data_IF_075318068801
#
_entry.id   IF_075318068801
#
_cell.length_a   1.000
_cell.length_b   1.000
_cell.length_c   1.000
_cell.angle_alpha   90.00
_cell.angle_beta   90.00
_cell.angle_gamma   90.00
#
_symmetry.space_group_name_H-M   'P 1'
#
loop_
_entity.id
_entity.type
_entity.pdbx_description
1 polymer ?
#
# COMPACT_ATOMS: atom_id res chain seq x y z
N UNK A 1 -10.83 16.02 -24.20
CA UNK A 1 -11.58 15.75 -22.72
C UNK A 1 -11.96 14.12 -23.01
N UNK A 2 -10.83 13.67 -22.56
CA UNK A 2 -10.77 12.28 -23.19
C UNK A 2 -10.05 11.17 -22.01
N UNK A 3 -10.61 9.99 -21.42
CA UNK A 3 -10.31 8.71 -20.52
C UNK A 3 -8.89 9.22 -19.92
N UNK A 4 -8.68 9.61 -18.68
CA UNK A 4 -8.34 9.19 -17.69
C UNK A 4 -8.65 8.02 -17.29
N UNK A 5 -9.26 7.16 -17.68
CA UNK A 5 -10.10 6.02 -16.47
C UNK A 5 -9.10 4.74 -16.76
N UNK A 6 -8.66 4.44 -18.40
CA UNK A 6 -7.97 3.42 -18.78
C UNK A 6 -6.80 2.80 -18.63
N UNK A 7 -6.39 3.44 -17.92
CA UNK A 7 -4.53 3.09 -17.59
C UNK A 7 -4.34 2.66 -16.23
N UNK A 8 -5.28 2.59 -15.66
CA UNK A 8 -5.18 1.95 -14.11
C UNK A 8 -5.45 0.34 -14.05
N UNK A 9 -5.98 -0.09 -15.34
CA UNK A 9 -6.84 -1.32 -15.37
C UNK A 9 -6.11 -1.90 -16.53
N UNK A 10 -5.25 -2.94 -16.62
CA UNK A 10 -4.88 -4.11 -17.76
C UNK A 10 -5.23 -5.49 -17.29
N UNK A 11 -5.55 -5.99 -18.17
CA UNK A 11 -5.83 -7.22 -18.40
C UNK A 11 -7.54 -7.81 -17.19
N UNK A 12 -8.16 -8.57 -17.71
CA UNK A 12 -9.45 -9.39 -17.53
C UNK A 12 -8.78 -11.06 -17.55
N UNK A 13 -8.54 -11.41 -16.58
CA UNK A 13 -8.44 -12.90 -16.55
C UNK A 13 -8.73 -13.78 -16.02
N UNK A 14 -10.16 -14.79 -16.22
CA UNK A 14 -11.20 -15.24 -15.29
C UNK A 14 -10.21 -16.05 -15.10
N UNK A 15 -10.00 -16.32 -13.73
CA UNK A 15 -9.74 -17.74 -13.21
C UNK A 15 -10.71 -17.61 -11.85
N UNK A 16 -11.62 -18.26 -11.79
CA UNK A 16 -12.26 -19.08 -10.53
C UNK A 16 -13.52 -18.06 -10.04
N UNK A 17 -13.91 -17.14 -10.84
CA UNK A 17 -15.17 -16.41 -10.75
C UNK A 17 -15.14 -15.26 -9.20
N UNK A 18 -13.76 -14.78 -9.47
CA UNK A 18 -13.64 -13.89 -8.39
C UNK A 18 -12.61 -12.67 -9.89
N UNK A 19 -13.50 -11.29 -9.81
CA UNK A 19 -12.46 -10.62 -10.74
C UNK A 19 -11.11 -10.68 -10.06
N UNK A 20 -10.41 -10.27 -10.57
CA UNK A 20 -8.82 -9.93 -10.05
C UNK A 20 -8.46 -8.47 -10.76
N UNK A 21 -8.50 -7.50 -10.52
CA UNK A 21 -7.54 -6.33 -10.50
C UNK A 21 -6.57 -6.05 -10.61
N UNK A 22 -5.40 -5.63 -11.65
CA UNK A 22 -4.14 -5.78 -11.66
C UNK A 22 -3.82 -3.91 -11.08
N UNK A 23 -2.68 -3.76 -10.42
CA UNK A 23 -2.50 -2.76 -10.06
C UNK A 23 -0.88 -2.30 -10.28
N UNK A 24 -0.84 -1.43 -11.08
CA UNK A 24 0.53 -0.86 -12.10
C UNK A 24 1.34 -0.09 -10.72
N UNK A 25 2.28 -0.58 -9.79
CA UNK A 25 2.34 0.41 -8.32
C UNK A 25 3.49 1.59 -9.25
N UNK A 26 3.97 1.43 -9.78
CA UNK A 26 5.08 2.74 -10.37
C UNK A 26 3.87 3.52 -10.79
N UNK A 27 3.30 2.99 -11.88
CA UNK A 27 2.32 4.31 -12.00
C UNK A 27 1.50 5.20 -10.89
N UNK A 28 1.14 4.15 -9.76
CA UNK A 28 0.46 4.77 -8.51
C UNK A 28 1.55 5.59 -7.85
N UNK A 29 2.43 5.02 -7.80
CA UNK A 29 3.54 5.94 -6.93
C UNK A 29 3.89 7.32 -7.93
N UNK A 30 4.20 7.09 -9.04
CA UNK A 30 4.25 8.27 -9.89
C UNK A 30 2.74 9.68 -9.65
N UNK A 31 1.58 9.08 -9.93
CA UNK A 31 0.43 9.74 -9.51
C UNK A 31 0.35 10.18 -8.12
N UNK A 32 0.95 9.33 -7.10
CA UNK A 32 0.52 9.87 -5.74
C UNK A 32 2.12 11.28 -5.51
N UNK A 33 2.43 11.42 -6.20
CA UNK A 33 3.81 12.51 -6.35
C UNK A 33 5.00 12.16 -5.51
N UNK A 34 5.09 10.41 -5.04
CA UNK A 34 6.04 9.74 -4.37
C UNK A 34 7.32 9.55 -5.19
N UNK A 35 8.43 9.98 -4.20
CA UNK A 35 9.61 10.31 -4.84
C UNK A 35 10.07 8.33 -5.09
N UNK A 36 10.97 7.98 -6.09
CA UNK A 36 10.94 6.10 -5.50
C UNK A 36 12.37 6.09 -6.69
N UNK A 37 13.22 4.92 -6.42
CA UNK A 37 14.14 4.60 -7.21
C UNK A 37 13.53 2.85 -6.73
N UNK A 38 13.76 2.16 -8.28
CA UNK A 38 13.55 0.78 -8.69
C UNK A 38 15.12 0.03 -8.79
N UNK A 39 14.93 -1.49 -8.01
CA UNK A 39 15.52 -2.18 -8.36
C UNK A 39 15.10 -3.18 -8.68
N UNK A 40 14.84 -4.14 -10.02
CA UNK A 40 14.26 -5.34 -10.22
C UNK A 40 15.31 -6.27 -10.23
N UNK A 41 14.84 -7.93 -10.44
CA UNK A 41 15.28 -8.91 -10.17
C UNK A 41 15.90 -8.59 -12.51
N UNK A 42 16.98 -9.54 -12.25
CA UNK A 42 17.39 -9.68 -14.33
C UNK A 42 16.73 -10.49 -14.38
N UNK A 43 16.16 -10.05 -15.89
CA UNK A 43 15.05 -10.96 -16.61
C UNK A 43 13.83 -10.12 -17.67
N UNK A 44 13.35 -10.56 -17.85
CA UNK A 44 11.71 -9.72 -18.76
C UNK A 44 10.98 -9.49 -17.40
N UNK A 45 11.26 -8.71 -16.24
CA UNK A 45 10.57 -8.66 -15.52
C UNK A 45 9.59 -7.29 -16.01
N UNK A 46 8.68 -7.56 -16.48
CA UNK A 46 7.64 -6.61 -17.71
C UNK A 46 7.00 -5.73 -17.04
N UNK A 47 6.90 -6.23 -15.29
CA UNK A 47 6.01 -5.11 -14.53
C UNK A 47 5.69 -4.67 -13.00
N UNK A 48 6.00 -4.09 -12.78
CA UNK A 48 5.05 -3.42 -11.45
C UNK A 48 3.72 -3.58 -10.81
N UNK A 49 3.04 -4.72 -11.64
CA UNK A 49 1.30 -4.90 -11.78
C UNK A 49 1.17 -6.11 -10.15
N UNK A 50 0.81 -5.86 -9.66
CA UNK A 50 0.38 -6.73 -8.77
C UNK A 50 -0.95 -6.69 -7.91
N UNK A 51 -1.91 -7.75 -7.67
CA UNK A 51 -2.84 -8.14 -7.21
C UNK A 51 -3.26 -7.84 -5.68
N UNK A 52 -2.84 -7.41 -4.90
CA UNK A 52 -3.31 -7.57 -3.73
C UNK A 52 -1.76 -7.07 -2.77
N UNK A 53 -2.50 -6.11 -1.59
CA UNK A 53 -1.86 -5.75 -0.46
C UNK A 53 -1.73 -6.84 0.87
N UNK A 54 -0.65 -7.61 0.79
CA UNK A 54 -0.23 -8.25 2.34
C UNK A 54 0.85 -7.93 3.05
N UNK A 55 0.56 -8.28 4.39
CA UNK A 55 2.14 -8.66 5.72
C UNK A 55 2.87 -9.47 4.91
N UNK A 56 4.31 -8.85 4.74
CA UNK A 56 5.81 -9.30 4.66
C UNK A 56 5.99 -10.99 4.59
N UNK A 57 4.94 -11.41 5.87
CA UNK A 57 5.44 -13.05 6.34
C UNK A 57 4.60 -13.57 5.02
N UNK A 58 3.21 -13.37 4.64
CA UNK A 58 2.11 -13.97 3.97
C UNK A 58 2.51 -13.61 2.53
N UNK A 59 2.86 -12.52 1.97
CA UNK A 59 2.90 -11.96 1.08
C UNK A 59 3.69 -12.98 -0.28
N UNK A 60 2.72 -13.11 -1.47
CA UNK A 60 3.47 -14.24 -2.15
C UNK A 60 3.60 -13.46 -3.45
N UNK A 61 4.03 -13.80 -4.95
CA UNK A 61 4.48 -13.40 -5.90
C UNK A 61 3.43 -12.49 -6.59
N UNK A 62 2.52 -12.18 -6.18
CA UNK A 62 1.67 -11.52 -6.83
C UNK A 62 1.26 -10.26 -5.91
N UNK A 63 1.64 -10.25 -4.97
CA UNK A 63 1.33 -9.26 -4.00
C UNK A 63 2.31 -8.40 -3.78
N UNK A 64 2.21 -6.72 -3.12
CA UNK A 64 2.94 -6.21 -2.43
C UNK A 64 2.82 -5.94 -1.00
N UNK A 65 4.22 -5.41 -0.54
CA UNK A 65 4.33 -5.39 0.60
C UNK A 65 5.30 -4.13 1.16
N UNK A 66 5.73 -4.15 2.45
CA UNK A 66 6.78 -2.80 2.77
C UNK A 66 7.50 -3.51 3.77
N UNK A 67 8.92 -2.66 4.08
CA UNK A 67 9.52 -3.03 5.27
C UNK A 67 9.83 -1.66 5.74
N UNK A 68 9.20 -1.58 7.16
CA UNK A 68 9.43 0.09 7.76
C UNK A 68 9.96 -0.28 8.92
N UNK A 69 11.18 -1.41 9.28
CA UNK A 69 12.43 -2.06 10.58
C UNK A 69 13.24 -0.71 10.43
N UNK A 70 13.51 -0.19 11.31
CA UNK A 70 14.75 0.48 11.57
C UNK A 70 16.20 0.11 11.82
N UNK A 71 15.79 -1.34 12.52
CA UNK A 71 16.74 -2.04 12.57
C UNK A 71 17.63 -2.74 10.72
N UNK A 72 18.73 -2.14 10.35
CA UNK A 72 19.05 -2.87 8.95
C UNK A 72 19.18 -3.96 8.87
N UNK A 73 19.80 -4.83 9.86
CA UNK A 73 20.19 -6.22 9.88
C UNK A 73 18.62 -7.19 9.68
N UNK A 74 17.94 -6.98 10.29
CA UNK A 74 16.38 -7.44 10.67
C UNK A 74 15.70 -6.94 9.59
N UNK A 75 15.93 -5.50 8.81
CA UNK A 75 15.32 -5.42 7.29
C UNK A 75 15.78 -6.41 6.58
N UNK A 76 17.25 -6.32 6.36
CA UNK A 76 18.13 -7.28 5.18
C UNK A 76 17.20 -8.71 4.74
N UNK A 77 17.56 -9.38 6.22
CA UNK A 77 16.88 -10.49 6.85
C UNK A 77 15.47 -10.83 6.09
N UNK A 78 14.75 -10.20 6.37
CA UNK A 78 13.05 -10.13 6.11
C UNK A 78 12.73 -9.89 4.65
N UNK A 79 13.19 -9.05 4.20
CA UNK A 79 13.61 -8.47 3.07
C UNK A 79 14.11 -10.01 2.47
N UNK A 80 15.11 -10.61 2.26
CA UNK A 80 15.66 -11.92 1.43
C UNK A 80 14.86 -12.73 1.65
N UNK A 81 14.03 -12.79 2.70
CA UNK A 81 13.29 -14.13 2.82
C UNK A 81 11.91 -14.48 2.40
N UNK A 82 11.36 -13.14 2.04
CA UNK A 82 10.21 -12.16 1.45
C UNK A 82 9.60 -13.02 -0.18
N UNK A 83 8.59 -13.17 -0.30
CA UNK A 83 8.31 -14.20 -1.41
C UNK A 83 7.41 -12.82 -2.16
N UNK A 84 6.90 -11.52 -1.80
CA UNK A 84 6.31 -10.65 -2.48
C UNK A 84 7.04 -10.12 -3.46
N UNK A 85 6.51 -9.62 -4.65
CA UNK A 85 6.71 -9.34 -5.86
C UNK A 85 7.61 -8.17 -5.92
N UNK A 86 6.61 -7.12 -5.34
CA UNK A 86 6.84 -5.70 -5.03
C UNK A 86 7.42 -5.69 -3.77
N UNK A 87 8.63 -4.96 -2.91
CA UNK A 87 8.47 -4.78 -1.51
C UNK A 87 9.12 -3.58 -1.50
N UNK A 88 8.23 -2.61 -0.74
CA UNK A 88 8.49 -1.06 -0.66
C UNK A 88 9.51 -0.84 0.72
N UNK A 89 10.99 -0.39 0.17
CA UNK A 89 11.43 -0.65 1.41
C UNK A 89 12.25 0.89 1.69
N UNK A 90 12.57 1.44 2.55
CA UNK A 90 13.42 2.81 3.19
C UNK A 90 14.46 2.82 2.26
N UNK A 91 14.80 4.29 1.75
CA UNK A 91 15.94 4.19 0.82
C UNK A 91 17.45 4.04 1.30
N UNK A 92 17.10 4.41 2.35
CA UNK A 92 18.54 4.15 3.12
C UNK A 92 18.88 2.42 2.88
N UNK A 93 17.96 1.66 2.69
CA UNK A 93 18.48 0.02 2.40
C UNK A 93 18.75 -0.12 1.00
N UNK A 94 18.54 0.69 -0.05
CA UNK A 94 19.59 1.00 -1.55
C UNK A 94 21.29 0.67 -1.13
N UNK A 95 21.26 -0.19 -2.30
CA UNK A 95 22.11 -1.09 -2.34
C UNK A 95 22.82 -2.06 -1.48
N UNK A 96 22.10 -2.15 -0.08
CA UNK A 96 22.23 -3.36 0.45
C UNK A 96 21.16 -4.45 0.71
N UNK A 97 19.96 -4.16 0.10
CA UNK A 97 19.23 -5.48 -0.11
C UNK A 97 18.90 -5.56 -1.64
N UNK A 98 18.76 -6.56 -2.13
CA UNK A 98 18.77 -7.09 -3.69
C UNK A 98 17.61 -8.03 -3.60
N UNK A 99 17.03 -8.29 -4.61
CA UNK A 99 15.54 -9.01 -5.36
C UNK A 99 16.23 -10.31 -4.89
N UNK A 100 14.79 -11.41 -4.52
CA UNK A 100 15.75 -12.82 -4.29
C UNK A 100 15.58 -13.42 -5.39
N UNK A 101 16.93 -14.09 -5.68
CA UNK A 101 17.28 -14.98 -6.52
C UNK A 101 16.23 -15.87 -7.33
N UNK A 102 16.23 -15.80 -8.24
CA UNK A 102 15.48 -16.87 -9.52
C UNK A 102 13.93 -16.69 -8.97
N UNK A 103 13.63 -15.06 -8.41
CA UNK A 103 12.35 -14.71 -8.54
C UNK A 103 11.89 -13.20 -8.98
N UNK A 104 10.93 -13.79 -9.83
CA UNK A 104 10.49 -12.31 -10.04
C UNK A 104 9.97 -11.10 -8.83
N UNK A 105 11.40 -10.31 -8.79
CA UNK A 105 11.21 -9.79 -7.70
C UNK A 105 11.72 -8.19 -7.55
N UNK A 106 10.43 -6.86 -7.24
CA UNK A 106 11.17 -5.45 -7.29
C UNK A 106 11.09 -5.18 -5.86
N UNK A 107 12.54 -4.46 -5.48
CA UNK A 107 12.49 -3.77 -4.54
C UNK A 107 12.21 -2.33 -5.13
N UNK A 108 11.45 -1.30 -4.03
CA UNK A 108 11.09 -0.30 -4.50
C UNK A 108 11.33 0.94 -3.26
N UNK A 109 12.15 1.35 -3.84
CA UNK A 109 12.57 2.05 -2.70
C UNK A 109 12.15 3.74 -2.15
N UNK A 110 11.53 4.02 -1.12
CA UNK A 110 11.07 5.19 -0.85
C UNK A 110 11.76 5.79 0.44
N UNK A 111 11.24 6.92 0.44
CA UNK A 111 11.43 8.15 1.77
C UNK A 111 10.71 7.63 2.85
N UNK A 112 9.44 7.06 3.14
CA UNK A 112 9.12 6.72 4.13
C UNK A 112 7.98 5.33 3.64
N UNK A 113 8.70 4.51 3.65
CA UNK A 113 8.03 3.04 3.06
C UNK A 113 6.26 3.06 3.74
N UNK A 114 6.30 3.11 4.97
CA UNK A 114 4.87 3.35 5.62
C UNK A 114 3.49 4.40 5.21
N UNK A 115 4.10 5.64 4.89
CA UNK A 115 3.59 6.88 4.36
C UNK A 115 3.19 6.38 3.06
N UNK A 116 3.74 5.66 2.10
CA UNK A 116 3.96 5.38 0.81
C UNK A 116 2.61 4.07 0.99
N UNK A 117 2.99 2.97 1.30
CA UNK A 117 1.78 2.07 1.56
C UNK A 117 0.32 2.46 1.59
N UNK A 118 0.25 3.45 2.59
CA UNK A 118 -0.59 3.82 3.03
C UNK A 118 -1.83 4.50 2.16
N UNK A 119 -0.91 5.63 1.40
CA UNK A 119 -1.41 6.15 0.14
C UNK A 119 -2.04 5.47 -1.15
N UNK A 120 -0.73 4.37 -1.47
CA UNK A 120 -1.23 3.20 -2.33
C UNK A 120 -2.82 2.81 -1.76
N UNK A 121 -2.50 2.60 -0.65
CA UNK A 121 -3.82 1.49 0.64
C UNK A 121 -5.31 2.95 -0.53
N UNK A 122 -4.83 4.08 -0.18
CA UNK A 122 -5.91 4.56 -0.22
C UNK A 122 -6.01 5.29 -1.51
N UNK A 123 -5.49 4.94 -2.31
CA UNK A 123 -5.65 4.99 -4.17
C UNK A 123 -6.45 3.74 -4.36
N UNK A 124 -5.70 2.64 -3.80
CA UNK A 124 -6.19 1.38 -3.96
C UNK A 124 -7.60 0.93 -3.86
N UNK A 125 -7.88 1.18 -2.81
CA UNK A 125 -8.89 0.75 -1.92
C UNK A 125 -10.16 1.60 -1.64
N UNK A 126 -9.64 3.16 -1.56
CA UNK A 126 -10.51 4.31 -0.75
C UNK A 126 -10.75 5.70 -2.24
N UNK A 127 -9.98 5.42 -3.66
CA UNK A 127 -10.37 6.47 -4.51
C UNK A 127 -11.51 7.05 -5.22
N UNK A 128 -12.07 7.99 -4.69
CA UNK A 128 -13.02 8.51 -4.53
C UNK A 128 -14.48 8.02 -6.02
N UNK A 129 -14.11 7.04 -6.57
CA UNK A 129 -15.01 6.40 -7.88
C UNK A 129 -16.22 5.09 -6.79
N UNK A 130 -15.65 4.76 -5.69
CA UNK A 130 -16.20 3.98 -5.16
C UNK A 130 -16.46 4.64 -3.56
N UNK A 131 -17.98 5.22 -3.25
CA UNK A 131 -19.01 5.51 -2.56
C UNK A 131 -18.18 6.38 -1.41
N UNK A 132 -18.53 7.63 -1.62
CA UNK A 132 -18.85 8.53 -0.66
C UNK A 132 -19.61 8.71 0.20
N UNK A 133 -19.72 7.99 1.19
CA UNK A 133 -20.80 8.22 2.25
C UNK A 133 -19.97 8.51 3.69
N UNK A 134 -19.73 9.74 3.75
CA UNK A 134 -19.57 10.94 4.92
C UNK A 134 -18.22 10.97 5.85
N UNK A 135 -18.01 12.01 5.54
CA UNK A 135 -16.77 12.34 6.15
C UNK A 135 -17.24 12.52 6.96
N UNK A 136 -16.81 12.27 8.44
CA UNK A 136 -17.12 12.55 9.61
C UNK A 136 -16.49 14.19 10.02
N UNK A 137 -17.31 14.97 10.34
CA UNK A 137 -16.43 16.52 11.05
C UNK A 137 -15.80 16.11 12.30
N UNK A 138 -14.71 15.78 12.65
CA UNK A 138 -14.00 16.46 13.52
C UNK A 138 -12.67 17.13 13.39
N UNK A 139 -12.60 18.29 13.11
CA UNK A 139 -11.61 18.72 12.34
C UNK A 139 -10.74 18.57 11.05
N UNK A 140 -11.53 19.20 10.07
CA UNK A 140 -10.43 19.15 8.54
C UNK A 140 -9.32 18.10 8.12
N UNK A 141 -9.77 16.94 8.44
CA UNK A 141 -8.40 15.98 8.19
C UNK A 141 -8.92 14.82 7.99
N UNK A 142 -8.49 13.98 6.43
CA UNK A 142 -9.74 13.31 5.99
C UNK A 142 -9.20 11.56 6.49
N UNK A 143 -10.41 11.52 7.24
CA UNK A 143 -10.67 10.23 8.01
C UNK A 143 -11.67 9.74 7.49
N UNK A 144 -11.39 8.71 6.81
CA UNK A 144 -12.43 7.26 6.19
C UNK A 144 -12.69 6.70 7.19
N UNK A 145 -14.15 6.78 7.87
CA UNK A 145 -14.33 6.15 8.67
C UNK A 145 -16.10 5.38 8.00
N UNK A 146 -15.85 3.55 7.51
CA UNK A 146 -17.06 3.21 7.46
C UNK A 146 -18.30 3.44 8.24
N UNK A 147 -19.71 3.57 7.92
CA UNK A 147 -20.79 3.76 9.11
C UNK A 147 -21.23 2.40 9.59
N UNK A 148 -20.01 1.53 9.44
CA UNK A 148 -20.46 0.25 10.45
C UNK A 148 -19.23 0.27 11.83
N UNK A 149 -18.72 1.46 11.50
CA UNK A 149 -17.59 2.06 13.06
C UNK A 149 -18.15 2.86 13.88
N UNK A 150 -17.68 2.87 14.94
CA UNK A 150 -18.16 3.68 16.12
C UNK A 150 -17.02 3.98 16.60
N UNK A 151 -17.00 5.50 16.50
CA UNK A 151 -15.91 6.49 17.35
C UNK A 151 -16.46 7.28 17.90
N UNK A 152 -15.54 7.45 19.39
CA UNK A 152 -16.13 8.02 20.62
C UNK A 152 -15.41 9.66 19.90
N UNK A 153 -16.28 10.74 20.34
CA UNK A 153 -16.23 12.16 19.61
C UNK A 153 -15.06 12.44 20.98
N UNK A 154 -14.61 12.20 21.86
CA UNK A 154 -13.66 12.29 22.74
C UNK A 154 -12.24 11.61 22.21
N UNK A 155 -12.32 10.97 21.07
CA UNK A 155 -10.92 10.29 20.83
C UNK A 155 -10.31 11.19 19.36
N UNK A 156 -8.99 11.16 18.99
CA UNK A 156 -8.25 11.74 18.44
C UNK A 156 -7.96 10.90 17.47
N UNK A 157 -8.12 11.26 15.70
CA UNK A 157 -7.26 10.25 15.10
C UNK A 157 -6.94 11.46 14.16
N UNK A 158 -5.52 10.66 13.80
CA UNK A 158 -4.76 11.71 13.23
C UNK A 158 -4.60 11.79 11.74
N UNK A 159 -4.25 12.12 10.93
CA UNK A 159 -3.80 12.58 9.66
C UNK A 159 -3.96 11.07 8.79
N UNK A 160 -4.87 10.99 7.88
CA UNK A 160 -4.71 10.12 6.66
C UNK A 160 -4.81 8.19 7.07
N UNK A 161 -5.57 8.53 7.75
CA UNK A 161 -5.78 6.97 9.06
C UNK A 161 -7.22 6.47 7.92
N UNK A 162 -6.99 5.12 8.22
CA UNK A 162 -8.07 4.29 7.65
C UNK A 162 -8.67 3.39 8.65
N UNK A 163 -9.97 3.73 9.06
CA UNK A 163 -10.73 2.53 9.54
C UNK A 163 -11.12 1.45 9.04
N UNK A 164 -11.37 0.55 9.58
CA UNK A 164 -12.18 -0.51 9.29
C UNK A 164 -13.70 -0.67 9.27
N UNK A 165 -14.38 -1.64 8.82
CA UNK A 165 -15.72 -1.80 8.83
C UNK A 165 -15.90 -2.73 10.63
N UNK A 166 -16.63 -2.19 11.32
CA UNK A 166 -16.78 -2.53 12.39
C UNK A 166 -15.90 -2.08 13.71
N UNK A 167 -14.80 -1.51 13.38
CA UNK A 167 -13.79 -1.09 14.51
C UNK A 167 -14.74 -0.05 15.29
N UNK A 168 -14.44 -0.26 16.77
CA UNK A 168 -14.99 0.46 17.74
C UNK A 168 -13.62 1.07 18.29
N UNK A 169 -13.56 2.78 18.25
CA UNK A 169 -12.59 3.35 19.02
C UNK A 169 -13.26 4.37 19.98
N UNK A 170 -12.95 3.58 21.46
CA UNK A 170 -12.97 4.25 22.30
C UNK A 170 -12.97 5.36 22.90
N UNK A 171 -13.74 5.86 23.98
CA UNK A 171 -13.43 7.18 24.37
C UNK A 171 -11.40 7.19 24.85
N UNK A 172 -11.04 8.38 25.07
CA UNK A 172 -9.57 9.48 24.84
C UNK A 172 -8.78 8.33 24.21
N UNK A 173 -9.31 7.63 23.45
CA UNK A 173 -8.04 6.88 22.32
C UNK A 173 -7.43 8.10 21.17
N UNK A 174 -5.86 7.81 20.99
CA UNK A 174 -4.85 8.55 20.67
C UNK A 174 -4.47 7.49 18.93
N UNK A 175 -5.25 7.86 18.40
CA UNK A 175 -4.42 7.29 16.80
C UNK A 175 -3.63 7.95 16.33
N UNK A 176 -2.40 8.36 15.97
CA UNK A 176 -1.42 8.41 15.39
C UNK A 176 -1.72 8.80 13.66
N UNK A 177 -1.18 9.78 13.30
CA UNK A 177 -0.80 10.03 11.73
C UNK A 177 -0.43 9.00 11.07
N UNK A 178 -1.12 8.43 10.31
CA UNK A 178 -0.52 7.55 8.99
C UNK A 178 -0.86 6.03 9.24
N UNK A 179 -2.16 6.16 10.16
CA UNK A 179 -2.12 4.61 10.25
C UNK A 179 -3.89 3.62 10.22
N UNK A 180 -3.61 2.55 9.89
CA UNK A 180 -4.56 1.74 9.58
C UNK A 180 -5.17 0.88 10.61
#
# INVERSE_FOLDING_TARGET
MTDHLNHTQLSENRLGGKHVIAYDIEFILSELKIRYSIYSSEGDFDSTYIYDIKDIKNASSNDLTFCSLDDVEKAIMIISKCNAKVVLCHQLLEGLVYPKSGKQQSLIFVDNPRLAIMKIMNKIYYSPSINRRKRTRQNDKIVIAPLTSTISESAWIGKNCSIGNFTKIGDKCIIDDNTV
#
